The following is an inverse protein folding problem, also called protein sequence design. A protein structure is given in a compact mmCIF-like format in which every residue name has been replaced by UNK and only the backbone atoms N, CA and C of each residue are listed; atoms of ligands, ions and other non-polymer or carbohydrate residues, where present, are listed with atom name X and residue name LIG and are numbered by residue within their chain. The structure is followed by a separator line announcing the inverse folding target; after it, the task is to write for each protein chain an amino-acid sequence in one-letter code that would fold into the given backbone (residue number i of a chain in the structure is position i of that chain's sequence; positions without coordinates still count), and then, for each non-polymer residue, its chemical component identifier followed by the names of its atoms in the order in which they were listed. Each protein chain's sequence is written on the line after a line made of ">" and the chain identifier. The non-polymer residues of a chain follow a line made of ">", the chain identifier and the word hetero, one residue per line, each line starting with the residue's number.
data_IF_728977172009
#
_entry.id   IF_728977172009
#
_cell.length_a   1.000
_cell.length_b   1.000
_cell.length_c   1.000
_cell.angle_alpha   90.00
_cell.angle_beta   90.00
_cell.angle_gamma   90.00
#
_symmetry.space_group_name_H-M   'P 1'
#
loop_
_entity.id
_entity.type
_entity.pdbx_description
1 polymer ?
#
# COMPACT_ATOMS: atom_id res chain seq x y z
N UNK A 1 -3.05 1.30 19.01
CA UNK A 1 -3.80 2.26 18.03
C UNK A 1 -2.47 2.39 16.81
N UNK A 2 -0.72 2.88 17.69
CA UNK A 2 0.12 3.35 16.86
C UNK A 2 1.08 2.35 16.41
N UNK A 3 0.90 1.33 16.73
CA UNK A 3 1.44 0.03 15.70
C UNK A 3 1.11 0.00 14.88
N UNK A 4 -0.06 -0.50 14.47
CA UNK A 4 -1.42 -0.66 13.48
C UNK A 4 -1.09 0.98 12.08
N UNK A 5 -1.63 1.76 12.77
CA UNK A 5 -1.01 3.07 11.96
C UNK A 5 0.67 3.40 11.45
N UNK A 6 1.67 2.78 12.18
CA UNK A 6 2.72 2.51 11.48
C UNK A 6 3.08 1.33 10.46
N UNK A 7 2.32 0.01 10.81
CA UNK A 7 2.22 -1.17 9.59
C UNK A 7 1.72 -0.31 8.06
N UNK A 8 0.80 0.60 8.62
CA UNK A 8 0.32 0.91 7.11
C UNK A 8 0.79 2.35 6.64
N UNK A 9 1.77 3.08 7.36
CA UNK A 9 2.25 4.07 7.19
C UNK A 9 3.51 3.56 6.25
N UNK A 10 3.98 2.86 6.81
CA UNK A 10 5.66 2.21 5.79
C UNK A 10 4.51 1.35 5.05
N UNK A 11 3.72 0.57 4.80
CA UNK A 11 3.30 0.16 3.78
C UNK A 11 3.14 0.62 2.56
N UNK A 12 2.20 1.84 3.20
CA UNK A 12 1.60 3.13 1.49
C UNK A 12 2.60 3.67 1.68
N UNK A 13 3.74 3.01 0.69
CA UNK A 13 4.89 4.17 -0.10
C UNK A 13 3.90 4.72 -1.06
N UNK A 14 4.46 6.12 -1.29
CA UNK A 14 4.36 7.04 -2.74
C UNK A 14 4.70 5.84 -3.95
N UNK A 15 3.76 5.52 -4.21
CA UNK A 15 3.78 4.72 -5.67
C UNK A 15 3.83 5.69 -6.89
N UNK A 16 3.36 6.74 -7.02
CA UNK A 16 3.01 7.80 -8.11
C UNK A 16 4.48 8.56 -8.13
N UNK A 17 5.21 8.44 -7.05
CA UNK A 17 6.15 9.20 -7.02
C UNK A 17 7.47 8.20 -7.98
N UNK A 18 7.32 7.07 -7.39
CA UNK A 18 8.12 5.59 -8.04
C UNK A 18 7.78 5.71 -9.31
N UNK A 19 6.60 5.64 -10.33
CA UNK A 19 5.74 5.40 -11.16
C UNK A 19 7.40 6.99 -12.11
N UNK A 20 7.02 7.76 -12.14
CA UNK A 20 7.56 8.94 -12.67
C UNK A 20 8.67 8.48 -12.52
N UNK A 21 9.54 8.49 -11.47
CA UNK A 21 11.28 7.79 -11.53
C UNK A 21 11.75 6.62 -12.31
N UNK A 22 11.19 5.73 -12.16
CA UNK A 22 11.05 4.46 -13.05
C UNK A 22 11.04 4.94 -14.75
N UNK A 23 10.04 5.81 -14.97
CA UNK A 23 9.87 6.04 -16.19
C UNK A 23 11.20 7.17 -16.56
N UNK A 24 11.45 7.78 -15.84
CA UNK A 24 12.77 8.81 -15.80
C UNK A 24 13.69 7.87 -16.45
N UNK A 25 14.63 6.89 -15.40
CA UNK A 25 15.59 6.28 -15.53
C UNK A 25 15.98 4.86 -15.88
N UNK A 26 14.42 4.18 -16.11
CA UNK A 26 14.16 2.57 -16.66
C UNK A 26 13.65 2.39 -17.70
N UNK A 27 12.96 3.41 -17.97
CA UNK A 27 12.09 3.47 -19.28
C UNK A 27 10.37 2.96 -19.09
N UNK A 28 9.69 2.67 -19.72
CA UNK A 28 8.18 2.69 -19.96
C UNK A 28 8.30 0.93 -19.34
N UNK A 29 8.98 -0.07 -19.36
CA UNK A 29 8.44 -1.60 -19.01
C UNK A 29 8.55 -1.44 -17.75
N UNK A 30 9.54 -0.11 -16.95
CA UNK A 30 10.08 -0.23 -15.45
C UNK A 30 8.84 0.42 -15.10
N UNK A 31 7.81 0.93 -15.38
CA UNK A 31 6.31 1.31 -14.59
C UNK A 31 5.36 0.17 -13.72
N UNK A 32 5.50 -1.29 -14.96
CA UNK A 32 4.92 -2.04 -14.87
C UNK A 32 4.49 -3.02 -13.40
N UNK A 33 5.97 -2.70 -12.88
CA UNK A 33 6.18 -3.75 -11.54
C UNK A 33 5.73 -2.65 -10.34
N UNK A 34 5.81 -1.02 -10.84
CA UNK A 34 5.33 -0.21 -9.94
C UNK A 34 3.96 0.06 -10.05
N UNK A 35 3.26 -0.21 -11.02
CA UNK A 35 1.62 -0.53 -11.34
C UNK A 35 0.93 -1.31 -10.22
N UNK A 36 1.89 -2.54 -10.87
CA UNK A 36 1.23 -4.09 -9.72
C UNK A 36 1.01 -3.72 -8.32
N UNK A 37 2.22 -3.06 -7.79
CA UNK A 37 2.54 -2.98 -6.48
C UNK A 37 1.35 -1.96 -6.17
N UNK A 38 0.79 -0.64 -6.52
CA UNK A 38 0.21 -0.33 -5.97
C UNK A 38 -1.22 -0.88 -6.06
N UNK A 39 -1.54 -1.47 -7.38
CA UNK A 39 -2.59 -2.53 -6.65
C UNK A 39 -2.95 -3.76 -5.46
N UNK A 40 -1.48 -4.24 -5.45
CA UNK A 40 -1.87 -5.38 -4.28
C UNK A 40 -1.15 -4.03 -2.73
N UNK A 41 -0.75 -3.15 -2.83
CA UNK A 41 -0.55 -2.22 -1.32
C UNK A 41 -2.30 -1.72 -1.51
N UNK A 42 -2.69 -1.49 -1.60
CA UNK A 42 -3.91 -0.79 -1.37
C UNK A 42 -4.97 -2.33 -1.32
N UNK A 43 -5.28 -2.86 -1.89
CA UNK A 43 -5.61 -4.46 -1.82
C UNK A 43 -5.41 -4.51 -0.17
N UNK A 44 -4.19 -4.95 0.52
CA UNK A 44 -3.85 -5.28 1.31
C UNK A 44 -4.18 -4.62 2.22
N UNK A 45 -4.16 -3.12 2.43
CA UNK A 45 -4.37 -2.27 2.99
C UNK A 45 -6.16 -2.01 3.87
N UNK A 46 -6.88 -2.05 2.49
CA UNK A 46 -8.41 -2.62 2.61
C UNK A 46 -8.52 -3.87 3.68
N UNK A 47 -7.95 -4.97 3.01
CA UNK A 47 -8.31 -6.31 3.79
C UNK A 47 -7.92 -6.46 5.20
N UNK A 48 -6.64 -5.89 5.77
CA UNK A 48 -6.01 -5.51 7.28
C UNK A 48 -6.92 -4.30 7.94
N UNK A 49 -7.17 -3.35 6.96
CA UNK A 49 -8.01 -1.81 8.22
C UNK A 49 -9.68 -3.07 8.22
N UNK A 50 -9.80 -3.41 7.12
CA UNK A 50 -11.31 -4.19 8.04
C UNK A 50 -11.07 -5.50 8.80
N UNK A 51 -10.32 -6.51 8.85
CA UNK A 51 -10.07 -7.01 9.84
C UNK A 51 -9.79 -6.59 11.37
N UNK A 52 -8.94 -5.59 11.26
CA UNK A 52 -8.51 -5.16 12.31
C UNK A 52 -10.31 -4.01 13.24
N UNK A 53 -11.12 -3.81 12.04
CA UNK A 53 -12.13 -3.32 12.65
C UNK A 53 -12.60 -4.43 13.01
N UNK A 54 -13.50 -5.57 12.39
CA UNK A 54 -14.36 -6.80 12.75
C UNK A 54 -13.63 -7.30 14.48
N UNK A 55 -12.38 -7.19 14.58
CA UNK A 55 -11.63 -7.79 15.68
C UNK A 55 -11.92 -6.65 16.76
N UNK A 56 -12.19 -5.31 16.31
CA UNK A 56 -12.71 -4.52 17.63
C UNK A 56 -14.43 -4.06 17.78
N UNK A 57 -14.87 -4.78 16.70
CA UNK A 57 -16.53 -4.81 16.89
C UNK A 57 -17.19 -6.18 17.99
N UNK A 58 -15.44 -7.17 18.24
CA UNK A 58 -15.99 -8.28 18.09
C UNK A 58 -15.84 -8.31 19.82
N UNK A 59 -15.40 -7.10 20.40
CA UNK A 59 -14.37 -7.11 21.62
C UNK A 59 -15.28 -5.95 22.55
N UNK A 60 -16.57 -5.60 22.13
CA UNK A 60 -17.46 -4.95 22.28
C UNK A 60 -18.60 -5.48 22.99
#
# INVERSE_FOLDING_TARGET
>A
ARRRTLSIEIGMQNAGLGTVLALKHFGEKSAIPVAMFVFVCILTASVIVELWQQNKGNAR
#
